data_IF_883066418448
#
_entry.id   IF_883066418448
#
_cell.length_a   1.000
_cell.length_b   1.000
_cell.length_c   1.000
_cell.angle_alpha   90.00
_cell.angle_beta   90.00
_cell.angle_gamma   90.00
#
_symmetry.space_group_name_H-M   'P 1'
#
loop_
_entity.id
_entity.type
_entity.pdbx_description
1 polymer ?
#
# COMPACT_ATOMS: atom_id res chain seq x y z
N UNK A 1 -17.04 -21.64 -16.44
CA UNK A 1 -17.93 -20.41 -15.92
C UNK A 1 -17.76 -20.08 -14.14
N UNK A 2 -17.36 -21.09 -13.64
CA UNK A 2 -17.23 -20.35 -12.05
C UNK A 2 -15.85 -19.33 -11.91
N UNK A 3 -15.22 -19.29 -12.85
CA UNK A 3 -14.07 -18.18 -12.93
C UNK A 3 -14.99 -16.39 -12.74
N UNK A 4 -15.73 -16.41 -13.95
CA UNK A 4 -16.48 -15.36 -13.85
C UNK A 4 -17.51 -15.30 -12.85
N UNK A 5 -18.22 -16.23 -12.48
CA UNK A 5 -19.03 -15.92 -11.29
C UNK A 5 -18.09 -15.45 -9.90
N UNK A 6 -17.03 -16.33 -9.75
CA UNK A 6 -15.79 -15.64 -8.91
C UNK A 6 -15.40 -14.24 -8.64
N UNK A 7 -15.32 -13.32 -9.91
CA UNK A 7 -14.94 -12.46 -9.88
C UNK A 7 -16.37 -11.27 -9.47
N UNK A 8 -17.27 -11.63 -9.40
CA UNK A 8 -18.96 -11.06 -9.38
C UNK A 8 -19.48 -11.26 -8.13
N UNK A 9 -18.63 -12.38 -7.07
CA UNK A 9 -19.43 -12.56 -6.34
C UNK A 9 -18.92 -11.91 -4.89
N UNK A 10 -20.12 -11.42 -3.54
CA UNK A 10 -19.99 -10.27 -3.06
C UNK A 10 -19.13 -10.95 -1.69
N UNK A 11 -17.71 -10.39 -2.00
CA UNK A 11 -16.92 -10.76 -0.73
C UNK A 11 -17.33 -10.29 0.98
N UNK A 12 -17.02 -11.47 1.48
CA UNK A 12 -17.62 -11.15 2.69
C UNK A 12 -17.22 -10.18 3.62
N UNK A 13 -18.11 -9.15 4.14
CA UNK A 13 -17.32 -8.24 5.12
C UNK A 13 -16.00 -9.29 6.41
N UNK A 14 -14.49 -8.97 6.45
CA UNK A 14 -13.28 -9.34 7.23
C UNK A 14 -14.06 -9.20 8.49
N UNK A 15 -13.77 -10.36 9.39
CA UNK A 15 -13.58 -10.16 10.69
C UNK A 15 -12.71 -9.16 11.40
N UNK A 16 -12.77 -7.92 11.84
CA UNK A 16 -11.67 -7.38 12.39
C UNK A 16 -11.22 -8.39 13.45
N UNK A 17 -9.78 -7.67 13.46
CA UNK A 17 -8.91 -8.05 14.42
C UNK A 17 -8.20 -7.03 15.14
N UNK A 18 -7.95 -7.27 16.35
CA UNK A 18 -7.24 -5.80 16.96
C UNK A 18 -5.50 -6.65 16.36
N UNK A 19 -5.38 -5.14 16.06
CA UNK A 19 -3.97 -4.65 15.61
C UNK A 19 -3.05 -3.39 16.98
N UNK A 20 -4.00 -3.05 17.88
CA UNK A 20 -3.63 -1.70 18.14
C UNK A 20 -2.22 -1.93 18.94
N UNK A 21 -1.07 -2.68 18.39
CA UNK A 21 0.06 -2.96 19.16
C UNK A 21 0.98 -3.80 17.87
N UNK A 22 0.23 -3.18 16.71
CA UNK A 22 0.81 -3.71 15.72
C UNK A 22 1.68 -2.70 14.26
N UNK A 23 2.74 -2.38 14.33
CA UNK A 23 3.06 -1.47 12.57
C UNK A 23 3.12 -2.45 11.62
N UNK A 24 2.12 -1.88 10.90
CA UNK A 24 2.42 -2.62 9.05
C UNK A 24 3.31 -1.85 8.49
N UNK A 25 3.42 -2.24 7.27
CA UNK A 25 3.97 -2.00 5.95
C UNK A 25 3.05 -2.29 4.63
N UNK A 26 2.98 -1.33 4.46
CA UNK A 26 2.38 -1.49 2.55
C UNK A 26 3.06 -1.21 1.68
N UNK A 27 3.74 -1.87 0.15
CA UNK A 27 4.00 -1.31 -0.65
C UNK A 27 3.22 -0.76 -1.53
N UNK A 28 3.41 0.30 -2.56
CA UNK A 28 2.10 0.20 -3.40
C UNK A 28 0.65 0.48 -3.06
N UNK A 29 0.92 1.38 -1.69
CA UNK A 29 -0.21 1.86 -1.13
C UNK A 29 -1.03 3.05 -1.53
N UNK A 30 -0.99 3.78 -2.86
CA UNK A 30 -1.27 4.75 -2.79
C UNK A 30 -2.34 5.07 -4.02
N UNK A 31 -2.19 3.20 -4.21
CA UNK A 31 -3.66 2.74 -5.11
C UNK A 31 -3.89 1.22 -5.04
N UNK A 32 -5.21 0.92 -6.14
CA UNK A 32 -5.47 -0.52 -6.31
C UNK A 32 -5.52 -1.39 -4.88
N UNK A 33 -5.18 -2.13 -5.12
CA UNK A 33 -5.42 -3.00 -3.92
C UNK A 33 -4.22 -2.52 -2.68
N UNK A 34 -3.72 -2.25 -2.92
CA UNK A 34 -2.69 -1.50 -1.72
C UNK A 34 -3.39 -0.86 -0.87
N UNK A 35 -4.12 0.33 -1.77
CA UNK A 35 -4.73 1.47 -1.23
C UNK A 35 -6.21 0.88 -0.12
N UNK A 36 -6.56 -0.04 -0.86
CA UNK A 36 -8.12 -0.94 -0.17
C UNK A 36 -7.15 -1.71 0.70
N UNK A 37 -6.16 -2.45 0.91
CA UNK A 37 -5.45 -3.02 1.67
C UNK A 37 -5.12 -1.99 2.93
N UNK A 38 -4.56 -0.87 2.81
CA UNK A 38 -4.64 0.00 3.76
C UNK A 38 -5.96 0.39 4.38
N UNK A 39 -7.38 0.58 3.76
CA UNK A 39 -8.66 0.88 4.18
C UNK A 39 -8.69 -0.13 5.01
N UNK A 40 -8.71 -1.32 4.45
CA UNK A 40 -9.21 -2.61 5.32
C UNK A 40 -8.49 -2.74 6.64
N UNK A 41 -7.25 -2.40 6.77
CA UNK A 41 -6.28 -2.66 8.15
C UNK A 41 -6.61 -1.73 8.79
N UNK A 42 -6.77 -0.18 8.47
CA UNK A 42 -7.01 0.64 9.37
C UNK A 42 -8.29 0.76 9.99
N UNK A 43 -9.20 -0.27 9.51
CA UNK A 43 -10.80 -0.56 10.69
C UNK A 43 -10.36 -1.32 11.75
N UNK A 44 -8.87 -2.05 11.91
CA UNK A 44 -8.71 -3.15 12.76
C UNK A 44 -7.57 -2.51 13.74
N UNK A 45 -7.49 -1.00 13.32
CA UNK A 45 -6.95 0.35 14.60
C UNK A 45 -5.53 0.03 15.24
N UNK A 46 -4.29 -0.44 13.69
CA UNK A 46 -3.12 -0.78 13.97
C UNK A 46 -2.55 0.53 14.71
N UNK A 47 -1.42 0.43 15.40
CA UNK A 47 -0.98 1.33 16.29
C UNK A 47 -0.25 2.49 15.31
N UNK A 48 0.50 1.52 14.12
CA UNK A 48 1.21 2.83 12.77
C UNK A 48 0.70 2.22 11.32
N UNK A 49 0.85 2.67 10.71
CA UNK A 49 0.72 2.03 9.16
C UNK A 49 2.05 2.74 8.21
N UNK A 50 2.33 2.22 7.82
CA UNK A 50 3.61 2.98 6.64
C UNK A 50 3.02 2.37 5.68
N UNK A 51 2.90 3.59 4.75
CA UNK A 51 2.69 3.75 3.32
C UNK A 51 4.28 3.84 2.40
N UNK A 52 4.37 3.02 1.97
CA UNK A 52 5.63 2.70 1.05
C UNK A 52 5.00 3.15 -0.27
N UNK A 53 5.46 4.07 -0.75
CA UNK A 53 4.65 4.61 -2.23
C UNK A 53 5.91 5.27 -3.57
N UNK A 54 5.96 4.98 -4.49
CA UNK A 54 7.02 5.70 -5.62
C UNK A 54 6.69 7.59 -5.34
N UNK A 55 5.50 7.37 -5.68
CA UNK A 55 5.70 9.69 -5.51
C UNK A 55 5.03 9.79 -4.15
N UNK A 56 6.08 10.20 -3.55
CA UNK A 56 5.35 10.88 -2.12
C UNK A 56 4.26 11.89 -2.36
N UNK A 57 4.29 12.32 -2.72
CA UNK A 57 3.14 13.81 -3.19
C UNK A 57 1.91 12.92 -2.99
N UNK A 58 1.48 12.25 -4.32
CA UNK A 58 0.36 11.39 -4.15
C UNK A 58 0.11 10.68 -2.84
N UNK A 59 1.44 9.64 -2.41
CA UNK A 59 1.13 9.24 -0.87
C UNK A 59 0.43 10.08 0.07
N UNK A 60 1.07 11.57 0.28
CA UNK A 60 0.61 12.26 1.12
C UNK A 60 -0.63 12.65 0.74
N UNK A 61 -1.40 12.78 -0.32
CA UNK A 61 -2.82 12.79 -0.92
C UNK A 61 -3.72 11.85 -0.11
N UNK A 62 -3.39 10.86 -0.61
CA UNK A 62 -3.86 9.27 -0.16
C UNK A 62 -4.23 9.25 1.32
N UNK A 63 -2.67 9.62 2.20
CA UNK A 63 -2.55 10.18 3.52
C UNK A 63 -3.82 10.68 4.05
N UNK A 64 -3.91 12.42 4.10
CA UNK A 64 -4.99 12.77 3.79
C UNK A 64 -6.39 12.03 3.86
N UNK A 65 -6.52 11.44 2.80
CA UNK A 65 -7.91 11.10 2.27
C UNK A 65 -8.17 10.07 3.36
N UNK A 66 -7.35 9.11 3.26
CA UNK A 66 -7.63 7.77 4.43
C UNK A 66 -7.91 8.68 5.87
N UNK A 67 -7.07 9.39 6.28
CA UNK A 67 -6.97 10.21 7.92
C UNK A 67 -8.90 10.64 7.92
N UNK A 68 -9.41 10.85 6.84
CA UNK A 68 -10.45 11.95 6.32
C UNK A 68 -11.57 10.85 6.52
N UNK A 69 -11.69 9.96 5.75
CA UNK A 69 -12.65 8.98 5.22
C UNK A 69 -12.66 8.02 6.91
N UNK A 70 -11.88 8.04 7.91
CA UNK A 70 -11.89 6.75 9.02
C UNK A 70 -12.24 7.80 10.31
N UNK A 71 -11.97 9.41 9.86
CA UNK A 71 -11.75 9.83 11.47
C UNK A 71 -11.28 9.32 12.23
N UNK A 72 -10.03 8.43 12.08
CA UNK A 72 -9.05 7.67 13.03
C UNK A 72 -7.73 9.03 13.38
N UNK A 73 -7.48 8.69 14.29
CA UNK A 73 -6.10 9.38 15.03
C UNK A 73 -4.76 8.50 14.62
N UNK A 74 -4.95 7.74 13.89
CA UNK A 74 -3.92 6.59 14.08
C UNK A 74 -2.68 7.56 13.27
N UNK A 75 -1.41 6.75 13.48
CA UNK A 75 -0.55 7.24 12.86
C UNK A 75 0.11 6.24 11.72
N UNK A 76 -0.53 7.47 10.68
CA UNK A 76 0.08 7.05 9.18
C UNK A 76 1.45 7.69 8.13
N UNK A 77 2.02 6.98 8.25
CA UNK A 77 3.62 7.75 7.63
C UNK A 77 3.75 7.02 6.36
N UNK A 78 4.27 8.14 5.04
CA UNK A 78 4.50 8.14 4.16
C UNK A 78 6.21 8.01 3.73
N UNK A 79 6.18 6.63 3.07
CA UNK A 79 7.72 6.72 2.74
C UNK A 79 7.74 6.43 1.21
N UNK A 80 9.17 7.13 0.56
CA UNK A 80 9.05 6.68 -0.75
C UNK A 80 9.93 5.50 -1.07
N UNK A 81 9.59 4.35 -2.07
CA UNK A 81 9.95 3.31 -2.16
C UNK A 81 10.19 3.06 -3.92
N UNK A 82 11.17 3.56 -3.88
CA UNK A 82 11.26 3.03 -5.57
C UNK A 82 11.98 2.01 -6.05
N UNK A 83 11.03 1.13 -6.67
CA UNK A 83 11.39 -0.33 -7.03
C UNK A 83 12.22 -0.52 -8.11
N UNK A 84 12.27 0.41 -9.49
CA UNK A 84 13.11 0.31 -10.43
C UNK A 84 14.97 0.06 -10.21
N UNK A 85 15.14 -0.49 -9.24
CA UNK A 85 16.00 -0.74 -8.82
C UNK A 85 16.60 -1.17 -7.20
N UNK A 86 17.69 -1.74 -7.21
CA UNK A 86 17.82 -2.51 -5.92
C UNK A 86 18.31 -1.49 -5.02
N UNK A 87 18.97 -0.38 -5.14
CA UNK A 87 19.88 0.73 -4.31
C UNK A 87 19.15 1.36 -3.32
N UNK A 88 17.67 2.16 -4.21
CA UNK A 88 16.90 2.81 -3.18
C UNK A 88 15.95 2.02 -2.14
N UNK A 89 16.05 0.55 -2.25
CA UNK A 89 15.46 -0.25 -1.52
C UNK A 89 16.14 -0.80 -0.48
N UNK A 90 17.67 -0.80 -0.50
CA UNK A 90 18.80 -0.78 0.57
C UNK A 90 18.55 0.34 1.41
N UNK A 91 18.31 1.58 0.76
CA UNK A 91 18.50 2.99 1.71
C UNK A 91 16.95 2.90 2.34
N UNK A 92 15.81 2.89 1.96
CA UNK A 92 14.48 2.09 2.91
C UNK A 92 14.69 1.73 3.47
N UNK A 93 15.04 0.24 3.54
CA UNK A 93 15.45 -0.18 4.86
C UNK A 93 16.45 0.13 5.55
N UNK A 94 17.28 0.46 5.37
CA UNK A 94 18.31 1.28 6.34
C UNK A 94 17.52 2.32 6.84
N UNK A 95 16.31 2.87 6.57
CA UNK A 95 15.87 4.03 7.20
C UNK A 95 14.66 3.73 7.91
N UNK A 96 14.42 1.91 8.55
CA UNK A 96 13.41 1.59 8.99
C UNK A 96 14.69 0.64 10.07
N UNK A 97 15.62 0.60 9.93
CA UNK A 97 16.75 0.11 11.21
C UNK A 97 16.01 0.30 12.62
N UNK A 98 16.01 -0.69 13.18
CA UNK A 98 15.56 -0.55 14.64
C UNK A 98 13.99 -0.16 14.93
N UNK A 99 13.51 -0.02 13.90
CA UNK A 99 11.81 0.16 14.07
C UNK A 99 10.84 -1.22 13.95
N UNK A 100 10.32 -1.54 14.49
CA UNK A 100 9.07 -2.96 14.43
C UNK A 100 8.72 -2.84 13.48
N UNK A 101 8.37 -3.95 12.35
CA UNK A 101 6.99 -4.07 11.91
C UNK A 101 6.62 -5.81 12.07
N UNK A 102 5.14 -5.77 12.06
CA UNK A 102 4.82 -6.62 12.59
C UNK A 102 4.09 -7.41 11.05
N UNK A 103 3.80 -6.74 10.42
CA UNK A 103 2.85 -7.54 8.98
C UNK A 103 3.42 -6.14 7.87
N UNK A 104 3.59 -7.09 6.55
CA UNK A 104 3.93 -6.50 5.83
C UNK A 104 3.59 -6.70 4.21
N UNK A 105 2.81 -6.16 3.63
CA UNK A 105 1.99 -6.21 2.51
C UNK A 105 2.41 -5.86 1.42
N UNK A 106 3.48 -6.50 0.35
CA UNK A 106 4.22 -6.68 -0.67
C UNK A 106 3.05 -6.14 -1.88
N UNK A 107 2.26 -5.42 -2.09
CA UNK A 107 1.63 -5.36 -3.34
C UNK A 107 2.65 -4.90 -4.50
N UNK A 108 2.68 -5.67 -5.69
CA UNK A 108 3.94 -5.36 -6.60
C UNK A 108 3.50 -5.51 -8.25
N UNK A 109 2.89 -4.17 -8.86
CA UNK A 109 2.18 -4.41 -10.02
C UNK A 109 3.65 -3.07 -10.87
N UNK A 110 3.87 -4.22 -11.73
CA UNK A 110 4.77 -3.09 -13.09
C UNK A 110 4.40 -2.72 -14.08
N UNK A 111 4.18 -1.93 -14.61
CA UNK A 111 3.72 -1.98 -16.15
C UNK A 111 4.66 -1.48 -16.72
N UNK A 112 5.54 -2.27 -17.84
CA UNK A 112 6.44 -1.66 -18.88
C UNK A 112 5.66 -1.40 -19.75
N UNK A 113 5.36 -0.73 -20.16
CA UNK A 113 5.04 0.04 -21.59
C UNK A 113 6.13 -0.25 -22.17
N UNK A 114 6.46 -0.68 -23.23
CA UNK A 114 7.51 -0.46 -24.02
C UNK A 114 6.87 -0.25 -25.67
N UNK A 115 6.31 0.94 -25.84
CA UNK A 115 5.97 1.30 -26.91
C UNK A 115 6.97 1.49 -28.34
N UNK A 116 6.98 0.76 -29.12
CA UNK A 116 7.53 0.96 -30.75
C UNK A 116 6.82 1.87 -31.39
N UNK A 117 7.41 3.45 -31.27
CA UNK A 117 7.36 4.26 -32.11
C UNK A 117 7.30 3.65 -33.47
N UNK A 118 6.78 2.88 -34.02
CA UNK A 118 6.96 3.15 -35.34
C UNK A 118 6.39 3.83 -36.46
N UNK A 119 7.35 4.99 -37.08
CA UNK A 119 7.25 5.83 -38.01
C UNK A 119 7.07 5.36 -39.28
N UNK A 120 5.81 5.42 -39.35
CA UNK A 120 5.43 5.09 -41.45
C UNK A 120 5.17 6.03 -41.75
N UNK A 121 6.93 5.74 -42.98
CA UNK A 121 6.81 6.54 -44.17
C UNK A 121 5.53 6.86 -44.83
#
# INVERSE_FOLDING_TARGET
>A
MDFLKAQFTKISKLKLVNLSKSTLFITGADSGLGLESAREILLSKPERLILAVRDIKKGNVTNKELQNEMMLSIQIDVHKLDRSSFLPVQNFVKGLEGQRIDIAILNAGMKHFAGVIVNSN
#
